data_IF_044270857285
#
_entry.id   IF_044270857285
#
_cell.length_a   1.000
_cell.length_b   1.000
_cell.length_c   1.000
_cell.angle_alpha   90.00
_cell.angle_beta   90.00
_cell.angle_gamma   90.00
#
_symmetry.space_group_name_H-M   'P 1'
#
loop_
_entity.id
_entity.type
_entity.pdbx_description
1 polymer ?
#
# COMPACT_ATOMS: atom_id res chain seq x y z
N UNK A 1 10.46 21.63 -10.60
CA UNK A 1 10.02 21.34 -9.60
C UNK A 1 9.08 20.47 -9.23
N UNK A 2 9.61 19.37 -8.90
CA UNK A 2 8.05 17.90 -8.78
C UNK A 2 7.50 18.88 -7.67
N UNK A 3 6.12 18.92 -7.93
CA UNK A 3 4.92 19.27 -7.14
C UNK A 3 4.64 18.35 -5.52
N UNK A 4 5.17 18.58 -4.34
CA UNK A 4 5.13 17.64 -3.20
C UNK A 4 3.90 16.76 -3.15
N UNK A 5 2.32 17.56 -3.54
CA UNK A 5 1.22 16.62 -3.72
C UNK A 5 1.12 15.80 -4.58
N UNK A 6 1.79 15.76 -5.52
CA UNK A 6 2.17 14.83 -6.77
C UNK A 6 2.73 13.32 -6.14
N UNK A 7 4.30 13.67 -5.55
CA UNK A 7 4.51 13.03 -4.86
C UNK A 7 4.05 12.14 -3.82
N UNK A 8 3.23 12.69 -2.97
CA UNK A 8 2.42 12.52 -1.52
C UNK A 8 1.07 11.27 -2.95
N UNK A 9 0.69 11.92 -3.62
CA UNK A 9 -0.54 11.03 -4.47
C UNK A 9 0.17 9.78 -4.51
N UNK A 10 1.19 9.57 -5.33
CA UNK A 10 1.94 8.84 -5.84
C UNK A 10 2.28 7.35 -4.63
N UNK A 11 3.04 8.12 -3.39
CA UNK A 11 3.69 7.46 -2.51
C UNK A 11 2.35 6.66 -2.13
N UNK A 12 1.07 7.48 -1.74
CA UNK A 12 0.13 6.70 -1.93
C UNK A 12 -0.31 5.85 -2.50
N UNK A 13 -0.75 5.57 -3.60
CA UNK A 13 -1.01 4.90 -4.38
C UNK A 13 -0.26 3.74 -4.28
N UNK A 14 1.06 3.79 -4.32
CA UNK A 14 1.58 2.38 -4.31
C UNK A 14 1.75 2.22 -2.88
N UNK A 15 1.59 2.66 -1.72
CA UNK A 15 1.65 1.90 -0.19
C UNK A 15 0.34 1.54 -0.61
N UNK A 16 -1.21 1.25 -0.77
CA UNK A 16 -2.45 1.42 -1.12
C UNK A 16 -2.08 0.21 -1.85
N UNK A 17 -1.56 0.03 -2.90
CA UNK A 17 -1.21 -1.24 -3.96
C UNK A 17 -0.39 -2.46 -3.14
N UNK A 18 0.89 -2.21 -2.89
CA UNK A 18 1.28 -3.33 -1.80
C UNK A 18 -0.07 -3.52 -0.87
N UNK A 19 -0.58 -3.05 0.56
CA UNK A 19 -1.83 -3.82 0.55
C UNK A 19 -2.25 -4.25 0.10
N UNK A 20 -3.02 -4.01 -0.90
CA UNK A 20 -3.85 -5.25 -1.39
C UNK A 20 -3.44 -6.32 -1.95
N UNK A 21 -2.40 -6.22 -2.42
CA UNK A 21 -1.35 -6.89 -3.41
C UNK A 21 -0.64 -8.18 -2.13
N UNK A 22 -0.55 -7.86 -0.88
CA UNK A 22 -0.14 -8.42 0.20
C UNK A 22 -1.33 -9.47 0.80
N UNK A 23 -2.61 -8.90 0.28
CA UNK A 23 -3.83 -9.07 1.28
C UNK A 23 -3.98 -10.42 -0.24
N UNK A 24 -4.19 -10.11 -1.27
CA UNK A 24 -4.79 -11.22 -2.32
C UNK A 24 -3.16 -12.47 -2.58
N UNK A 25 -1.95 -11.96 -2.11
CA UNK A 25 -1.04 -13.24 -2.28
C UNK A 25 -2.05 -14.27 -0.96
N UNK A 26 -2.09 -13.96 0.24
CA UNK A 26 -2.44 -14.06 1.25
C UNK A 26 -4.13 -15.17 1.02
N UNK A 27 -4.60 -14.39 0.07
CA UNK A 27 -5.94 -15.16 0.04
C UNK A 27 -6.56 -15.86 -0.84
N UNK A 28 -5.13 -16.31 -2.06
CA UNK A 28 -4.89 -16.95 -3.30
C UNK A 28 -4.11 -18.65 -3.04
N UNK A 29 -5.07 -19.37 -3.12
CA UNK A 29 -4.55 -20.90 -3.25
C UNK A 29 -3.41 -21.45 -4.36
N UNK A 30 -4.33 -20.56 -5.72
CA UNK A 30 -3.20 -21.01 -6.83
C UNK A 30 -1.51 -20.06 -6.65
N UNK A 31 -0.98 -20.92 -6.86
CA UNK A 31 0.64 -20.46 -6.70
C UNK A 31 0.69 -19.56 -7.73
N UNK A 32 0.41 -20.01 -8.97
CA UNK A 32 0.53 -18.85 -10.13
C UNK A 32 0.01 -17.44 -10.04
N UNK A 33 -0.91 -17.43 -9.58
CA UNK A 33 -1.55 -15.98 -9.30
C UNK A 33 -1.05 -15.58 -7.79
N UNK A 34 -0.88 -16.57 -6.79
CA UNK A 34 -0.11 -15.77 -5.66
C UNK A 34 1.04 -15.42 -5.95
N UNK A 35 1.94 -15.95 -6.85
CA UNK A 35 3.33 -15.56 -6.59
C UNK A 35 2.98 -14.25 -7.83
N UNK A 36 1.99 -14.05 -8.94
CA UNK A 36 1.98 -12.87 -9.36
C UNK A 36 1.57 -11.76 -8.25
N UNK A 37 0.89 -12.09 -7.59
CA UNK A 37 0.43 -10.74 -6.59
C UNK A 37 1.67 -10.66 -5.35
N UNK A 38 2.60 -11.51 -5.08
CA UNK A 38 3.64 -11.34 -3.73
C UNK A 38 4.80 -10.26 -5.39
N UNK A 39 4.99 -10.36 -6.30
CA UNK A 39 5.71 -9.89 -7.27
C UNK A 39 5.16 -8.14 -7.49
N UNK A 40 3.80 -8.44 -7.30
CA UNK A 40 3.05 -6.84 -7.52
C UNK A 40 3.24 -6.10 -6.52
N UNK A 41 3.04 -6.84 -5.17
CA UNK A 41 3.39 -6.43 -3.73
C UNK A 41 4.76 -5.81 -3.21
N UNK A 42 6.00 -6.42 -4.18
CA UNK A 42 7.15 -5.90 -4.46
C UNK A 42 7.37 -4.56 -4.59
N UNK A 43 7.57 -4.93 -6.14
CA UNK A 43 7.20 -3.72 -7.03
C UNK A 43 6.46 -2.26 -6.49
N UNK A 44 5.57 -2.42 -5.82
CA UNK A 44 4.19 -1.59 -5.60
C UNK A 44 5.27 -1.07 -4.15
N UNK A 45 5.76 -1.90 -3.40
CA UNK A 45 6.53 -1.32 -2.21
C UNK A 45 8.12 -0.98 -2.50
N UNK A 46 8.25 -1.17 -3.40
CA UNK A 46 10.01 -0.53 -4.10
C UNK A 46 9.77 0.56 -4.33
N UNK A 47 8.42 1.28 -5.22
CA UNK A 47 8.13 2.21 -5.72
C UNK A 47 7.72 3.37 -4.81
N UNK A 48 7.13 2.82 -3.98
CA UNK A 48 6.60 3.48 -2.34
C UNK A 48 8.06 4.05 -1.61
N UNK A 49 8.87 3.26 -1.45
CA UNK A 49 10.36 3.17 -1.04
C UNK A 49 10.62 4.90 -1.89
N UNK A 50 11.13 4.23 -3.00
CA UNK A 50 11.81 5.47 -3.98
C UNK A 50 10.45 6.66 -4.06
N UNK A 51 9.59 7.02 -3.72
CA UNK A 51 8.56 8.45 -3.63
C UNK A 51 8.97 8.74 -2.35
N UNK A 52 9.05 8.24 -1.12
CA UNK A 52 9.06 8.26 0.44
C UNK A 52 10.54 9.37 0.70
N UNK A 53 11.41 8.74 -0.18
CA UNK A 53 13.03 9.41 -0.22
C UNK A 53 12.98 10.31 -1.05
N UNK A 54 12.17 10.69 -1.73
CA UNK A 54 11.87 11.92 -2.68
C UNK A 54 10.85 12.91 -1.45
N UNK A 55 10.07 12.38 -0.88
CA UNK A 55 9.06 13.18 -0.27
C UNK A 55 9.90 13.80 1.21
N UNK A 56 10.79 13.35 1.64
CA UNK A 56 11.79 13.53 2.82
C UNK A 56 13.46 12.75 2.89
N UNK A 57 13.79 14.03 1.47
CA UNK A 57 15.28 13.50 1.55
C UNK A 57 15.79 13.77 2.79
N UNK A 58 17.04 12.65 3.50
CA UNK A 58 17.29 12.85 4.70
C UNK A 58 16.56 11.50 6.20
N UNK A 59 15.42 10.94 5.67
CA UNK A 59 14.57 9.91 5.73
C UNK A 59 14.04 9.91 7.50
N UNK A 60 13.96 11.52 7.96
CA UNK A 60 13.58 11.54 8.68
C UNK A 60 11.88 11.45 8.55
N UNK A 61 11.01 11.16 9.68
CA UNK A 61 9.79 10.42 9.67
C UNK A 61 8.73 11.79 9.18
N UNK A 62 7.55 11.53 8.82
CA UNK A 62 6.50 12.42 8.26
C UNK A 62 6.57 13.14 9.41
N UNK A 63 5.33 14.70 9.62
CA UNK A 63 5.25 14.95 10.71
C UNK A 63 3.59 14.36 10.96
N UNK A 64 3.17 13.68 12.49
CA UNK A 64 2.00 12.91 12.64
C UNK A 64 0.60 13.13 11.82
N UNK A 65 0.77 14.42 12.27
CA UNK A 65 -0.80 15.07 11.40
C UNK A 65 -1.23 14.83 9.95
N UNK A 66 0.59 14.65 8.93
CA UNK A 66 0.60 14.62 7.71
C UNK A 66 0.53 12.45 7.63
N UNK A 67 1.32 11.79 8.27
CA UNK A 67 0.98 10.81 8.55
C UNK A 67 -0.36 10.14 9.06
N UNK A 68 -0.97 10.89 9.44
CA UNK A 68 -2.37 9.91 9.86
C UNK A 68 -3.29 10.41 8.48
N UNK A 69 -3.29 11.36 7.85
CA UNK A 69 -3.90 11.77 6.64
C UNK A 69 -3.50 10.22 5.66
N UNK A 70 -2.00 10.84 5.68
CA UNK A 70 -1.68 9.36 4.38
C UNK A 70 -2.13 8.06 4.75
N UNK A 71 -2.26 7.71 6.06
CA UNK A 71 -2.52 6.25 6.48
C UNK A 71 -4.16 5.95 6.10
N UNK A 72 -4.88 6.91 6.57
CA UNK A 72 -6.57 6.96 6.03
C UNK A 72 -6.73 7.10 4.72
N UNK A 73 -6.12 7.67 3.81
CA UNK A 73 -6.25 7.74 2.46
C UNK A 73 -5.46 6.56 2.09
N UNK A 74 -4.32 5.59 2.35
CA UNK A 74 -3.72 4.57 1.82
C UNK A 74 -5.25 3.52 2.37
N UNK A 75 -5.61 3.41 3.18
CA UNK A 75 -6.90 2.66 3.94
C UNK A 75 -7.92 2.69 3.34
N UNK A 76 -8.32 4.10 2.37
CA UNK A 76 -9.72 4.08 1.70
C UNK A 76 -9.34 3.66 0.00
N UNK A 77 -8.01 3.34 0.14
CA UNK A 77 -8.12 2.53 -1.08
C UNK A 77 -7.65 1.42 -1.60
N UNK A 78 -7.07 0.60 -0.35
CA UNK A 78 -7.30 -0.43 -0.50
C UNK A 78 -8.45 -1.10 0.41
N UNK A 79 -9.31 -0.22 0.78
CA UNK A 79 -10.03 -1.31 1.05
C UNK A 79 -11.28 -1.01 -0.12
N UNK A 80 -11.80 -0.25 -0.56
CA UNK A 80 -12.02 0.35 -1.87
C UNK A 80 -11.71 -1.01 -2.99
N UNK A 81 -10.67 -1.38 -3.35
CA UNK A 81 -10.20 -1.65 -4.12
C UNK A 81 -10.29 -3.35 -3.71
N UNK A 82 -10.17 -3.88 -2.53
CA UNK A 82 -10.66 -5.58 -2.12
C UNK A 82 -11.60 -5.31 -2.46
N UNK A 83 -13.05 -4.75 -1.27
CA UNK A 83 -14.26 -4.76 -1.90
C UNK A 83 -14.91 -4.89 -3.20
N UNK A 84 -13.78 -4.75 -4.05
CA UNK A 84 -14.13 -4.37 -6.03
C UNK A 84 -13.18 -5.89 -6.26
N UNK A 85 -12.67 -6.56 -5.37
CA UNK A 85 -12.04 -7.80 -5.74
C UNK A 85 -13.27 -8.78 -5.71
N UNK A 86 -13.52 -8.42 -4.13
CA UNK A 86 -14.66 -9.50 -3.68
C UNK A 86 -15.77 -9.87 -4.51
N UNK A 87 -16.32 -8.11 -5.37
CA UNK A 87 -17.56 -8.01 -6.10
C UNK A 87 -17.07 -9.07 -7.36
N UNK A 88 -15.76 -9.28 -7.35
CA UNK A 88 -15.59 -9.48 -8.76
C UNK A 88 -15.46 -11.88 -8.61
N UNK A 89 -15.74 -11.86 -7.31
CA UNK A 89 -15.82 -13.00 -7.18
C UNK A 89 -14.61 -13.60 -6.54
N UNK A 90 -13.33 -12.76 -6.16
CA UNK A 90 -12.37 -13.22 -4.84
C UNK A 90 -13.18 -13.70 -3.81
N UNK A 91 -12.42 -14.92 -2.84
CA UNK A 91 -12.87 -15.08 -2.24
C UNK A 91 -11.32 -15.34 -1.22
N UNK A 92 -11.76 -15.48 0.71
CA UNK A 92 -10.91 -15.74 1.40
C UNK A 92 -10.15 -14.18 1.69
N UNK A 93 -11.20 -13.05 0.63
CA UNK A 93 -9.96 -11.70 1.02
C UNK A 93 -10.71 -11.31 2.30
N UNK A 94 -9.06 -11.00 3.67
CA UNK A 94 -9.26 -10.67 5.03
C UNK A 94 -9.04 -9.03 4.61
N UNK A 95 -10.20 -8.17 4.51
CA UNK A 95 -10.21 -6.65 4.43
C UNK A 95 -9.93 -6.30 5.62
N UNK A 96 -10.15 -7.14 6.66
CA UNK A 96 -9.92 -6.36 7.88
C UNK A 96 -7.96 -6.14 8.56
N UNK A 97 -7.67 -7.20 8.10
CA UNK A 97 -6.05 -7.42 7.85
C UNK A 97 -5.44 -5.86 7.19
N UNK A 98 -6.34 -4.78 5.94
CA UNK A 98 -5.76 -3.52 5.78
C UNK A 98 -4.97 -2.69 6.42
N UNK A 99 -5.39 -2.69 8.07
CA UNK A 99 -4.92 -1.98 8.76
C UNK A 99 -3.44 -2.16 9.39
N UNK A 100 -3.41 -3.23 9.07
CA UNK A 100 -1.94 -3.96 10.21
C UNK A 100 -1.43 -3.72 9.09
N UNK A 101 -1.51 -4.60 7.94
CA UNK A 101 -0.46 -4.39 6.98
C UNK A 101 0.25 -3.31 6.39
N UNK A 102 -1.27 -1.94 6.23
CA UNK A 102 -0.41 -0.60 6.10
C UNK A 102 0.63 0.00 7.33
N UNK A 103 0.01 -0.74 8.60
CA UNK A 103 0.99 0.04 9.60
C UNK A 103 2.48 -0.82 9.23
N UNK A 104 2.40 -2.21 9.26
CA UNK A 104 3.58 -2.86 8.85
C UNK A 104 4.34 -1.83 7.57
N UNK A 105 3.62 -1.67 6.63
CA UNK A 105 4.44 -1.12 5.64
C UNK A 105 4.98 0.07 5.65
N UNK A 106 4.30 1.06 6.52
CA UNK A 106 4.50 2.18 7.10
C UNK A 106 6.03 2.41 7.91
N UNK A 107 5.59 1.36 8.64
CA UNK A 107 6.66 1.27 9.80
C UNK A 107 8.29 1.04 9.18
N UNK A 108 8.09 0.04 7.96
CA UNK A 108 8.87 -0.16 7.05
C UNK A 108 9.68 0.98 6.24
N UNK A 109 8.95 1.62 5.86
CA UNK A 109 8.85 3.22 5.11
C UNK A 109 9.51 4.55 5.53
N UNK A 110 9.66 4.09 7.30
CA UNK A 110 9.60 5.18 8.25
C UNK A 110 8.63 6.05 8.08
N UNK A 111 7.52 5.89 7.87
CA UNK A 111 6.30 6.87 7.33
C UNK A 111 5.51 6.70 8.07
#
# INVERSE_FOLDING_TARGET
MQNKGKLVRIFIGNVANAVVHEILENAIEEQSLRSHYGKEMQNSFLLAKRYRKKLNPGGKPLPDKESADIKAKIMKKAVNELKLRIKKGYTNIDVDSADKIAEKLLKKLKA
#
